data_IF_771019549723
#
_entry.id   IF_771019549723
#
_cell.length_a   1.000
_cell.length_b   1.000
_cell.length_c   1.000
_cell.angle_alpha   90.00
_cell.angle_beta   90.00
_cell.angle_gamma   90.00
#
_symmetry.space_group_name_H-M   'P 1'
#
loop_
_entity.id
_entity.type
_entity.pdbx_description
1 polymer ?
2 non-polymer ?
3 water ?
#
# COMPACT_ATOMS: atom_id res chain seq x y z
N UNK A 7 19.11 12.23 1.26
CA UNK A 7 18.95 11.74 2.66
C UNK A 7 20.18 10.96 3.12
N UNK A 8 20.29 10.74 4.43
CA UNK A 8 21.38 9.94 4.96
C UNK A 8 20.88 8.77 5.81
N UNK A 9 21.69 7.72 5.91
CA UNK A 9 21.41 6.68 6.88
C UNK A 9 22.65 6.44 7.72
N UNK A 10 22.43 6.38 9.03
CA UNK A 10 23.51 6.34 9.99
C UNK A 10 23.33 5.22 10.98
N UNK A 11 24.39 4.43 11.18
CA UNK A 11 24.33 3.30 12.09
C UNK A 11 23.96 3.73 13.52
N UNK A 12 23.09 2.95 14.15
CA UNK A 12 22.80 3.09 15.57
C UNK A 12 22.94 1.70 16.18
N UNK A 13 22.74 1.63 17.50
CA UNK A 13 22.69 0.38 18.24
C UNK A 13 21.24 0.04 18.52
N UNK A 14 20.95 -1.23 18.80
CA UNK A 14 19.56 -1.63 19.13
C UNK A 14 19.05 -0.93 20.41
N UNK A 15 19.99 -0.56 21.30
CA UNK A 15 19.70 0.31 22.45
C UNK A 15 19.15 1.69 22.08
N UNK A 16 19.41 2.14 20.85
CA UNK A 16 18.94 3.44 20.40
C UNK A 16 17.51 3.42 19.84
N UNK A 17 16.94 2.23 19.68
CA UNK A 17 15.60 2.10 19.11
C UNK A 17 14.59 2.15 20.25
N UNK A 18 13.90 3.29 20.41
CA UNK A 18 13.02 3.43 21.56
C UNK A 18 11.89 2.39 21.54
N UNK A 19 11.77 1.65 22.64
CA UNK A 19 10.77 0.63 22.78
C UNK A 19 11.11 -0.72 22.14
N UNK A 20 12.30 -0.83 21.55
CA UNK A 20 12.76 -2.09 20.94
C UNK A 20 12.58 -3.24 21.92
N UNK A 21 13.09 -3.07 23.13
CA UNK A 21 13.01 -4.09 24.17
C UNK A 21 11.61 -4.56 24.54
N UNK A 22 10.60 -3.75 24.21
CA UNK A 22 9.22 -4.10 24.55
C UNK A 22 8.42 -4.65 23.37
N UNK A 23 9.02 -4.68 22.17
CA UNK A 23 8.32 -5.14 20.97
C UNK A 23 8.36 -6.66 20.85
N UNK A 24 7.27 -7.25 20.36
CA UNK A 24 7.20 -8.68 20.09
C UNK A 24 7.07 -8.89 18.56
N UNK A 25 8.19 -9.06 17.84
CA UNK A 25 8.13 -9.21 16.38
C UNK A 25 7.90 -10.65 15.85
N UNK A 26 7.29 -11.51 16.65
CA UNK A 26 7.10 -12.92 16.24
C UNK A 26 6.29 -13.10 14.96
N UNK A 27 5.32 -12.21 14.68
CA UNK A 27 4.52 -12.33 13.45
C UNK A 27 5.32 -12.07 12.17
N UNK A 28 6.53 -11.53 12.32
CA UNK A 28 7.37 -11.26 11.14
C UNK A 28 8.00 -12.51 10.61
N UNK A 29 8.05 -13.59 11.40
CA UNK A 29 8.71 -14.80 10.96
C UNK A 29 7.92 -15.57 9.89
N UNK A 30 6.61 -15.80 10.12
CA UNK A 30 5.84 -16.32 8.99
C UNK A 30 5.85 -15.39 7.76
N UNK A 31 5.83 -14.08 7.97
CA UNK A 31 5.83 -13.15 6.84
C UNK A 31 7.15 -13.28 6.07
N UNK A 32 8.27 -13.36 6.80
CA UNK A 32 9.59 -13.56 6.15
C UNK A 32 9.61 -14.89 5.37
N UNK A 33 9.00 -15.94 5.93
CA UNK A 33 8.87 -17.21 5.19
C UNK A 33 8.07 -17.07 3.87
N UNK A 34 7.03 -16.22 3.86
CA UNK A 34 6.27 -16.04 2.63
C UNK A 34 7.12 -15.29 1.59
N UNK A 35 7.92 -14.32 2.05
CA UNK A 35 8.82 -13.57 1.14
C UNK A 35 9.86 -14.52 0.55
N UNK A 36 10.42 -15.38 1.40
CA UNK A 36 11.45 -16.32 0.90
C UNK A 36 10.88 -17.29 -0.13
N UNK A 37 9.71 -17.86 0.17
CA UNK A 37 8.99 -18.72 -0.78
C UNK A 37 8.74 -17.99 -2.10
N UNK A 38 8.28 -16.74 -2.02
CA UNK A 38 8.04 -15.96 -3.21
C UNK A 38 9.35 -15.78 -4.01
N UNK A 39 10.43 -15.38 -3.33
CA UNK A 39 11.68 -15.06 -4.06
C UNK A 39 12.34 -16.31 -4.64
N UNK A 40 11.97 -17.47 -4.12
CA UNK A 40 12.46 -18.75 -4.68
C UNK A 40 11.67 -19.21 -5.89
N UNK A 41 10.61 -18.48 -6.23
CA UNK A 41 9.76 -18.93 -7.35
C UNK A 41 9.15 -17.76 -8.12
N UNK A 42 9.84 -16.62 -8.07
CA UNK A 42 9.40 -15.46 -8.84
C UNK A 42 10.61 -14.59 -9.15
N UNK A 43 10.44 -13.60 -10.03
CA UNK A 43 11.51 -12.63 -10.26
C UNK A 43 11.84 -11.85 -8.97
N UNK A 44 13.12 -11.52 -8.78
CA UNK A 44 13.53 -10.80 -7.58
C UNK A 44 12.96 -9.39 -7.54
N UNK A 45 12.69 -8.91 -6.32
CA UNK A 45 12.33 -7.52 -6.08
C UNK A 45 13.35 -6.57 -6.71
N UNK A 46 12.85 -5.41 -7.17
CA UNK A 46 13.69 -4.30 -7.65
C UNK A 46 14.56 -3.78 -6.51
N UNK A 47 15.83 -3.54 -6.79
CA UNK A 47 16.72 -2.97 -5.78
C UNK A 47 16.37 -1.50 -5.67
N UNK A 48 16.06 -1.06 -4.45
CA UNK A 48 15.76 0.34 -4.19
C UNK A 48 17.00 1.19 -4.38
N UNK A 49 16.80 2.49 -4.60
CA UNK A 49 17.90 3.44 -4.74
C UNK A 49 18.85 3.37 -3.54
N UNK A 50 18.32 3.04 -2.36
CA UNK A 50 19.19 2.87 -1.18
C UNK A 50 20.27 1.81 -1.42
N UNK A 51 19.90 0.74 -2.14
CA UNK A 51 20.87 -0.17 -2.71
C UNK A 51 20.86 -1.60 -2.19
N UNK A 52 19.95 -1.94 -1.29
CA UNK A 52 19.91 -3.33 -0.81
C UNK A 52 19.26 -4.27 -1.83
N UNK A 53 19.98 -5.31 -2.25
CA UNK A 53 19.44 -6.21 -3.27
C UNK A 53 18.53 -7.26 -2.66
N UNK A 54 17.63 -7.81 -3.47
CA UNK A 54 16.84 -8.97 -3.06
C UNK A 54 17.72 -10.16 -2.64
N UNK A 55 18.83 -10.39 -3.34
CA UNK A 55 19.78 -11.43 -2.92
C UNK A 55 20.34 -11.20 -1.52
N UNK A 56 20.63 -9.96 -1.17
CA UNK A 56 21.12 -9.62 0.19
C UNK A 56 20.03 -9.89 1.24
N UNK A 57 18.81 -9.50 0.92
CA UNK A 57 17.65 -9.81 1.77
C UNK A 57 17.50 -11.32 1.98
N UNK A 58 17.64 -12.10 0.91
CA UNK A 58 17.52 -13.56 0.99
C UNK A 58 18.49 -14.14 2.04
N UNK A 59 19.68 -13.55 2.18
CA UNK A 59 20.60 -14.07 3.16
C UNK A 59 20.02 -13.98 4.57
N UNK A 60 19.33 -12.88 4.89
CA UNK A 60 18.62 -12.74 6.18
C UNK A 60 17.44 -13.71 6.31
N UNK A 61 16.65 -13.83 5.23
CA UNK A 61 15.48 -14.69 5.23
C UNK A 61 15.87 -16.15 5.46
N UNK A 62 17.00 -16.56 4.88
CA UNK A 62 17.48 -17.93 5.04
C UNK A 62 17.97 -18.23 6.46
N UNK A 63 18.57 -17.23 7.11
CA UNK A 63 18.90 -17.36 8.52
C UNK A 63 17.65 -17.55 9.38
N UNK A 64 16.60 -16.80 9.07
CA UNK A 64 15.34 -16.93 9.81
C UNK A 64 14.78 -18.33 9.60
N UNK A 65 14.84 -18.84 8.37
CA UNK A 65 14.32 -20.17 8.01
C UNK A 65 15.01 -21.25 8.85
N UNK A 66 16.31 -21.06 9.07
CA UNK A 66 17.16 -22.05 9.78
C UNK A 66 16.98 -22.02 11.28
N UNK A 67 16.50 -20.91 11.80
CA UNK A 67 16.36 -20.73 13.23
C UNK A 67 15.07 -21.28 13.82
N UNK A 68 14.96 -21.12 15.14
CA UNK A 68 13.76 -21.50 15.85
C UNK A 68 13.52 -20.44 16.90
N UNK A 69 12.45 -19.69 16.74
CA UNK A 69 12.10 -18.60 17.62
C UNK A 69 10.86 -19.02 18.37
N UNK A 70 10.93 -18.91 19.70
CA UNK A 70 9.86 -19.39 20.59
C UNK A 70 9.52 -18.45 21.74
N UNK A 71 9.89 -17.17 21.62
CA UNK A 71 9.56 -16.14 22.61
C UNK A 71 9.82 -14.77 21.99
N UNK A 72 9.18 -13.70 22.52
CA UNK A 72 9.52 -12.35 22.04
C UNK A 72 11.02 -12.07 22.11
N UNK A 73 11.66 -12.52 23.19
CA UNK A 73 13.10 -12.30 23.37
C UNK A 73 13.91 -13.00 22.29
N UNK A 74 13.58 -14.25 21.98
CA UNK A 74 14.30 -14.98 20.91
C UNK A 74 14.09 -14.32 19.55
N UNK A 75 12.89 -13.78 19.34
CA UNK A 75 12.57 -13.06 18.09
C UNK A 75 13.41 -11.78 17.93
N UNK A 76 13.45 -10.96 18.97
CA UNK A 76 14.31 -9.76 18.95
C UNK A 76 15.77 -10.15 18.76
N UNK A 77 16.21 -11.22 19.43
CA UNK A 77 17.62 -11.64 19.39
C UNK A 77 18.01 -12.05 17.98
N UNK A 78 17.10 -12.69 17.26
CA UNK A 78 17.36 -12.99 15.87
C UNK A 78 17.85 -11.75 15.10
N UNK A 79 17.12 -10.65 15.24
CA UNK A 79 17.46 -9.41 14.51
C UNK A 79 18.75 -8.78 15.02
N UNK A 80 18.94 -8.78 16.34
CA UNK A 80 20.18 -8.26 16.95
C UNK A 80 21.43 -8.98 16.46
N UNK A 81 21.33 -10.29 16.27
CA UNK A 81 22.43 -11.11 15.78
C UNK A 81 22.69 -10.94 14.28
N UNK A 82 21.62 -10.79 13.51
CA UNK A 82 21.69 -10.98 12.06
C UNK A 82 21.44 -9.73 11.21
N UNK A 83 21.19 -8.60 11.87
CA UNK A 83 21.00 -7.35 11.16
C UNK A 83 21.62 -6.17 11.90
N UNK A 84 21.80 -5.06 11.20
CA UNK A 84 22.35 -3.84 11.78
C UNK A 84 21.40 -2.68 11.50
N UNK A 85 20.98 -1.93 12.56
CA UNK A 85 20.02 -0.85 12.40
C UNK A 85 20.67 0.49 12.02
N UNK A 86 19.96 1.24 11.19
CA UNK A 86 20.41 2.55 10.71
C UNK A 86 19.23 3.52 10.78
N UNK A 87 19.44 4.68 11.37
CA UNK A 87 18.44 5.75 11.36
C UNK A 87 18.39 6.35 9.97
N UNK A 88 17.20 6.48 9.41
CA UNK A 88 17.03 7.18 8.13
C UNK A 88 16.73 8.65 8.43
N UNK A 89 17.54 9.54 7.87
CA UNK A 89 17.32 10.99 8.07
C UNK A 89 17.04 11.68 6.75
N UNK A 90 15.78 12.13 6.53
CA UNK A 90 15.34 12.79 5.30
C UNK A 90 16.16 14.03 4.93
N UNK A 95 11.76 15.20 9.87
CA UNK A 95 11.58 13.86 10.45
C UNK A 95 10.75 12.97 9.51
N UNK A 96 10.63 11.69 9.82
CA UNK A 96 9.80 10.81 9.01
C UNK A 96 8.34 11.07 9.29
N UNK A 97 7.47 10.39 8.54
CA UNK A 97 6.03 10.64 8.63
C UNK A 97 5.24 9.39 8.26
N UNK A 98 4.24 9.06 9.08
CA UNK A 98 3.38 7.91 8.80
C UNK A 98 1.91 8.26 8.65
N UNK A 99 1.29 7.62 7.67
CA UNK A 99 -0.15 7.57 7.56
C UNK A 99 -0.54 6.10 7.68
N UNK A 100 -1.80 5.77 7.41
CA UNK A 100 -2.22 4.36 7.52
C UNK A 100 -3.17 3.99 6.41
N UNK A 101 -3.27 2.69 6.14
CA UNK A 101 -4.21 2.17 5.15
C UNK A 101 -4.77 0.85 5.63
N UNK A 102 -5.80 0.33 4.96
CA UNK A 102 -6.50 -0.86 5.46
C UNK A 102 -7.15 -1.52 4.27
N UNK A 103 -7.68 -2.73 4.46
CA UNK A 103 -8.44 -3.44 3.43
C UNK A 103 -9.92 -3.25 3.77
N UNK A 104 -10.65 -2.40 3.00
CA UNK A 104 -12.06 -2.27 3.34
C UNK A 104 -12.91 -3.48 2.99
N UNK A 105 -14.01 -3.62 3.72
CA UNK A 105 -15.05 -4.51 3.31
C UNK A 105 -16.04 -3.68 2.48
N UNK A 106 -16.38 -4.16 1.28
CA UNK A 106 -17.27 -3.44 0.39
C UNK A 106 -18.46 -4.31 0.01
N UNK A 107 -19.67 -3.83 0.31
CA UNK A 107 -20.89 -4.50 -0.14
C UNK A 107 -21.04 -4.43 -1.64
N UNK A 108 -21.34 -5.59 -2.24
CA UNK A 108 -21.53 -5.68 -3.69
C UNK A 108 -22.65 -6.63 -4.05
N UNK A 109 -23.00 -6.63 -5.34
CA UNK A 109 -23.90 -7.58 -5.92
C UNK A 109 -23.33 -8.14 -7.22
N UNK A 110 -23.71 -9.38 -7.52
CA UNK A 110 -23.32 -10.00 -8.78
C UNK A 110 -24.19 -9.50 -9.94
N UNK A 111 -25.29 -8.84 -9.60
CA UNK A 111 -26.25 -8.37 -10.59
C UNK A 111 -26.50 -6.87 -10.46
N UNK A 112 -26.38 -6.14 -11.59
CA UNK A 112 -26.58 -4.69 -11.51
C UNK A 112 -28.05 -4.28 -11.50
N UNK A 113 -28.37 -3.22 -10.78
CA UNK A 113 -29.67 -2.59 -10.87
C UNK A 113 -29.54 -1.13 -10.43
N UNK A 114 -30.67 -0.50 -10.11
CA UNK A 114 -30.65 0.92 -9.81
C UNK A 114 -29.87 1.23 -8.54
N UNK A 115 -29.72 0.23 -7.67
CA UNK A 115 -28.97 0.36 -6.41
C UNK A 115 -27.50 -0.07 -6.61
N UNK A 116 -27.32 -1.29 -7.11
CA UNK A 116 -25.97 -1.87 -7.35
C UNK A 116 -25.56 -1.41 -8.72
N UNK A 117 -24.96 -0.24 -8.80
CA UNK A 117 -24.82 0.44 -10.09
C UNK A 117 -23.38 0.77 -10.45
N UNK A 118 -22.45 0.57 -9.51
CA UNK A 118 -21.08 1.02 -9.75
C UNK A 118 -20.16 -0.17 -9.96
N UNK A 119 -19.80 -0.43 -11.22
CA UNK A 119 -19.02 -1.63 -11.52
C UNK A 119 -17.62 -1.59 -10.91
N UNK A 120 -17.08 -2.79 -10.65
CA UNK A 120 -15.70 -2.98 -10.28
C UNK A 120 -15.11 -3.79 -11.42
N UNK A 121 -14.02 -3.30 -12.04
CA UNK A 121 -13.54 -3.89 -13.29
C UNK A 121 -12.25 -4.67 -13.15
N UNK A 122 -12.15 -5.79 -13.89
CA UNK A 122 -10.87 -6.48 -14.09
C UNK A 122 -10.08 -5.72 -15.14
N UNK A 123 -8.82 -6.10 -15.33
CA UNK A 123 -7.98 -5.42 -16.32
C UNK A 123 -8.46 -5.71 -17.75
N UNK A 124 -8.76 -4.64 -18.52
CA UNK A 124 -9.14 -4.80 -19.94
C UNK A 124 -7.94 -5.35 -20.72
N UNK A 125 -8.20 -6.20 -21.74
CA UNK A 125 -7.07 -6.81 -22.48
C UNK A 125 -6.27 -5.78 -23.30
N UNK A 126 -6.84 -4.60 -23.55
CA UNK A 126 -6.17 -3.56 -24.32
C UNK A 126 -5.31 -2.66 -23.44
N UNK A 127 -5.33 -2.88 -22.13
CA UNK A 127 -4.55 -2.07 -21.21
C UNK A 127 -3.18 -2.74 -21.07
N UNK A 128 -2.26 -2.29 -21.90
CA UNK A 128 -0.94 -2.94 -22.01
C UNK A 128 0.11 -2.22 -21.16
N UNK A 129 1.05 -3.00 -20.64
CA UNK A 129 2.27 -2.45 -20.06
C UNK A 129 3.08 -1.73 -21.13
N UNK A 130 3.74 -0.65 -20.69
CA UNK A 130 4.56 0.16 -21.61
C UNK A 130 6.04 0.04 -21.26
N UNK A 131 6.87 -0.17 -22.28
CA UNK A 131 8.33 -0.05 -22.09
C UNK A 131 8.95 0.41 -23.40
N UNK A 132 10.27 0.35 -23.52
CA UNK A 132 10.91 0.78 -24.77
C UNK A 132 10.38 0.12 -26.05
N UNK A 133 10.00 -1.15 -25.96
CA UNK A 133 9.57 -1.89 -27.14
C UNK A 133 8.29 -1.31 -27.78
N UNK A 134 7.41 -0.71 -26.96
CA UNK A 134 6.12 -0.30 -27.49
C UNK A 134 5.74 1.18 -27.27
N UNK A 135 6.57 1.91 -26.52
CA UNK A 135 6.25 3.32 -26.21
C UNK A 135 6.25 4.14 -27.49
N UNK A 136 5.10 4.76 -27.81
CA UNK A 136 5.04 5.57 -29.02
C UNK A 136 5.83 6.87 -28.87
N UNK A 137 6.24 7.42 -30.02
CA UNK A 137 6.93 8.69 -30.07
C UNK A 137 6.08 9.76 -29.37
N UNK A 138 6.71 10.46 -28.43
CA UNK A 138 6.05 11.55 -27.69
C UNK A 138 5.24 11.13 -26.47
N UNK A 139 5.13 9.82 -26.24
CA UNK A 139 4.38 9.31 -25.06
C UNK A 139 5.10 9.70 -23.78
N UNK A 140 4.34 10.09 -22.75
CA UNK A 140 4.90 10.48 -21.46
C UNK A 140 5.68 9.30 -20.86
N UNK A 141 7.02 9.43 -20.71
CA UNK A 141 7.80 8.26 -20.26
C UNK A 141 7.53 7.83 -18.79
N UNK A 142 6.77 8.62 -18.04
CA UNK A 142 6.34 8.21 -16.71
C UNK A 142 5.13 7.26 -16.75
N UNK A 143 4.46 7.09 -17.89
CA UNK A 143 3.29 6.20 -17.96
C UNK A 143 3.73 4.73 -18.06
N UNK A 144 3.19 3.90 -17.18
CA UNK A 144 3.47 2.45 -17.18
C UNK A 144 2.44 1.64 -17.96
N UNK A 145 1.31 2.27 -18.33
CA UNK A 145 0.22 1.59 -19.04
C UNK A 145 -0.32 2.45 -20.16
N UNK A 146 -0.82 1.80 -21.20
CA UNK A 146 -1.43 2.52 -22.31
C UNK A 146 -2.51 1.66 -22.95
N UNK A 147 -3.20 2.22 -23.92
CA UNK A 147 -4.27 1.54 -24.62
C UNK A 147 -3.76 1.03 -25.99
N UNK A 148 -3.83 -0.29 -26.21
CA UNK A 148 -3.43 -0.86 -27.48
C UNK A 148 -4.61 -0.76 -28.43
N UNK A 149 -4.41 -0.12 -29.59
CA UNK A 149 -5.51 0.00 -30.56
C UNK A 149 -4.95 -0.28 -31.96
N UNK A 150 -5.78 -0.18 -32.99
CA UNK A 150 -5.35 -0.38 -34.38
C UNK A 150 -4.27 0.64 -34.78
N UNK A 151 -4.30 1.80 -34.14
CA UNK A 151 -3.40 2.91 -34.46
C UNK A 151 -2.07 2.87 -33.71
N UNK A 152 -1.79 1.76 -33.01
CA UNK A 152 -0.61 1.68 -32.16
C UNK A 152 -0.99 1.77 -30.68
N UNK A 153 -0.40 2.70 -29.95
CA UNK A 153 -0.73 2.84 -28.53
C UNK A 153 -1.17 4.27 -28.27
N UNK A 154 -2.19 4.43 -27.43
CA UNK A 154 -2.65 5.75 -27.03
C UNK A 154 -2.86 5.78 -25.50
N UNK A 155 -3.22 6.94 -24.95
CA UNK A 155 -3.50 6.99 -23.51
C UNK A 155 -4.83 6.27 -23.19
N UNK A 156 -4.85 5.54 -22.07
CA UNK A 156 -6.08 4.86 -21.67
C UNK A 156 -7.03 5.94 -21.10
N UNK A 157 -8.36 5.77 -21.31
CA UNK A 157 -9.33 6.70 -20.70
C UNK A 157 -9.08 6.93 -19.19
N UNK A 158 -9.52 8.09 -18.67
CA UNK A 158 -9.34 8.39 -17.24
C UNK A 158 -10.55 7.97 -16.41
N UNK A 159 -10.48 8.18 -15.09
CA UNK A 159 -11.54 7.77 -14.18
C UNK A 159 -12.91 8.29 -14.65
N UNK A 160 -12.95 9.57 -15.05
CA UNK A 160 -14.25 10.12 -15.50
C UNK A 160 -14.84 9.33 -16.67
N UNK A 161 -14.01 9.09 -17.68
CA UNK A 161 -14.49 8.41 -18.89
C UNK A 161 -14.97 6.98 -18.55
N UNK A 162 -14.28 6.34 -17.62
CA UNK A 162 -14.65 4.98 -17.20
C UNK A 162 -15.97 5.02 -16.39
N UNK A 163 -16.05 5.94 -15.43
CA UNK A 163 -17.29 6.15 -14.66
C UNK A 163 -18.48 6.50 -15.56
N UNK A 164 -18.23 7.18 -16.68
CA UNK A 164 -19.30 7.57 -17.63
C UNK A 164 -19.66 6.45 -18.62
N UNK A 165 -18.94 5.31 -18.53
CA UNK A 165 -19.39 4.08 -19.20
C UNK A 165 -18.57 3.52 -20.36
N UNK A 166 -17.32 3.91 -20.52
CA UNK A 166 -16.62 3.48 -21.76
C UNK A 166 -16.25 1.99 -21.79
N UNK A 167 -16.37 1.31 -20.66
CA UNK A 167 -16.04 -0.15 -20.56
C UNK A 167 -17.26 -1.07 -20.47
N UNK A 168 -18.46 -0.50 -20.55
CA UNK A 168 -19.71 -1.26 -20.38
C UNK A 168 -19.92 -2.31 -21.46
N UNK A 169 -20.58 -3.40 -21.09
CA UNK A 169 -21.05 -4.38 -22.07
C UNK A 169 -19.96 -5.30 -22.59
N UNK A 170 -18.89 -5.45 -21.82
CA UNK A 170 -17.75 -6.24 -22.27
C UNK A 170 -17.44 -7.42 -21.35
N UNK A 171 -18.28 -7.59 -20.32
CA UNK A 171 -18.08 -8.68 -19.36
C UNK A 171 -16.88 -8.50 -18.47
N UNK A 172 -16.44 -7.25 -18.27
CA UNK A 172 -15.27 -6.95 -17.45
C UNK A 172 -15.53 -6.75 -15.97
N UNK A 173 -16.79 -6.80 -15.54
CA UNK A 173 -17.14 -6.50 -14.16
C UNK A 173 -16.88 -7.73 -13.28
N UNK A 174 -16.26 -7.50 -12.13
CA UNK A 174 -16.14 -8.48 -11.04
C UNK A 174 -17.43 -8.51 -10.21
N UNK A 175 -17.98 -7.33 -9.95
CA UNK A 175 -19.20 -7.12 -9.15
C UNK A 175 -19.62 -5.67 -9.27
N UNK A 176 -20.74 -5.31 -8.64
CA UNK A 176 -21.28 -3.94 -8.64
C UNK A 176 -21.47 -3.46 -7.23
N UNK A 177 -20.92 -2.29 -6.91
CA UNK A 177 -21.05 -1.68 -5.58
C UNK A 177 -22.28 -0.74 -5.59
N UNK A 178 -22.72 -0.33 -4.41
CA UNK A 178 -23.84 0.60 -4.28
C UNK A 178 -23.41 1.97 -3.79
N UNK A 179 -22.14 2.09 -3.38
CA UNK A 179 -21.59 3.40 -2.96
C UNK A 179 -20.39 3.80 -3.81
N UNK A 180 -20.49 4.92 -4.54
CA UNK A 180 -19.34 5.36 -5.33
C UNK A 180 -18.17 5.83 -4.46
N UNK A 181 -18.48 6.42 -3.29
CA UNK A 181 -17.41 6.88 -2.42
C UNK A 181 -16.68 5.70 -1.77
N UNK A 182 -17.44 4.68 -1.36
CA UNK A 182 -16.81 3.53 -0.73
C UNK A 182 -15.91 2.85 -1.76
N UNK A 183 -16.39 2.72 -2.99
CA UNK A 183 -15.56 2.14 -4.05
C UNK A 183 -14.32 2.99 -4.35
N UNK A 184 -14.49 4.32 -4.42
CA UNK A 184 -13.34 5.20 -4.56
C UNK A 184 -12.25 4.92 -3.52
N UNK A 185 -12.65 4.83 -2.25
CA UNK A 185 -11.67 4.54 -1.21
C UNK A 185 -11.01 3.15 -1.32
N UNK A 186 -11.75 2.20 -1.85
CA UNK A 186 -11.13 0.89 -2.24
C UNK A 186 -10.04 1.07 -3.32
N UNK A 187 -10.28 1.89 -4.34
CA UNK A 187 -9.20 2.23 -5.29
C UNK A 187 -8.00 2.80 -4.56
N UNK A 188 -8.23 3.69 -3.59
CA UNK A 188 -7.13 4.33 -2.86
C UNK A 188 -6.35 3.31 -2.03
N UNK A 189 -7.06 2.42 -1.33
CA UNK A 189 -6.38 1.40 -0.50
C UNK A 189 -5.66 0.36 -1.38
N UNK A 190 -6.29 0.00 -2.50
CA UNK A 190 -5.69 -0.96 -3.45
C UNK A 190 -6.16 -2.41 -3.24
N UNK A 191 -7.10 -2.65 -2.33
CA UNK A 191 -7.62 -4.00 -2.10
C UNK A 191 -8.95 -3.91 -1.37
N UNK A 192 -9.73 -4.98 -1.38
CA UNK A 192 -10.96 -5.00 -0.60
C UNK A 192 -11.42 -6.42 -0.39
N UNK A 193 -12.23 -6.60 0.65
CA UNK A 193 -13.03 -7.82 0.79
C UNK A 193 -14.45 -7.53 0.31
N UNK A 194 -14.87 -8.14 -0.79
CA UNK A 194 -16.21 -7.91 -1.34
C UNK A 194 -17.19 -8.86 -0.65
N UNK A 195 -18.30 -8.32 -0.13
CA UNK A 195 -19.30 -9.15 0.55
C UNK A 195 -20.61 -9.06 -0.22
N UNK A 196 -21.12 -10.22 -0.65
CA UNK A 196 -22.30 -10.28 -1.50
C UNK A 196 -23.56 -10.48 -0.62
N UNK A 197 -24.77 -10.29 -1.17
CA UNK A 197 -26.00 -10.37 -0.38
C UNK A 197 -26.28 -11.77 0.17
N UNK A 198 -25.68 -12.79 -0.43
CA UNK A 198 -25.82 -14.17 0.09
C UNK A 198 -24.70 -14.57 1.07
N UNK A 199 -23.87 -13.58 1.46
CA UNK A 199 -22.77 -13.83 2.38
C UNK A 199 -21.44 -14.25 1.76
N UNK A 200 -21.41 -14.47 0.45
CA UNK A 200 -20.17 -14.88 -0.21
C UNK A 200 -19.16 -13.75 -0.09
N UNK A 201 -17.90 -14.11 0.08
CA UNK A 201 -16.80 -13.15 0.14
C UNK A 201 -15.85 -13.40 -1.04
N UNK A 202 -15.41 -12.33 -1.70
CA UNK A 202 -14.35 -12.42 -2.71
C UNK A 202 -13.32 -11.37 -2.35
N UNK A 203 -12.04 -11.70 -2.39
CA UNK A 203 -11.03 -10.69 -2.15
C UNK A 203 -10.54 -10.18 -3.48
N UNK A 204 -10.31 -8.86 -3.60
CA UNK A 204 -9.75 -8.29 -4.83
C UNK A 204 -8.52 -7.48 -4.43
N UNK A 205 -7.58 -7.35 -5.37
CA UNK A 205 -6.37 -6.58 -5.12
C UNK A 205 -5.93 -5.94 -6.44
N UNK A 206 -5.11 -4.89 -6.33
CA UNK A 206 -4.60 -4.15 -7.49
C UNK A 206 -4.05 -5.13 -8.56
N UNK A 207 -4.47 -4.94 -9.80
CA UNK A 207 -3.86 -5.62 -10.95
C UNK A 207 -3.14 -4.70 -11.90
N UNK A 208 -3.73 -3.53 -12.17
CA UNK A 208 -3.19 -2.56 -13.11
C UNK A 208 -3.92 -1.26 -12.90
N UNK A 209 -3.57 -0.23 -13.69
CA UNK A 209 -4.24 1.05 -13.59
C UNK A 209 -4.24 1.74 -14.95
N UNK A 210 -5.16 2.68 -15.13
CA UNK A 210 -5.27 3.42 -16.38
C UNK A 210 -3.93 4.07 -16.83
N UNK A 211 -3.11 4.50 -15.88
CA UNK A 211 -1.75 5.03 -16.17
C UNK A 211 -1.54 6.45 -15.63
N UNK A 212 -2.65 7.17 -15.50
CA UNK A 212 -2.61 8.58 -15.05
C UNK A 212 -2.12 8.70 -13.64
N UNK A 213 -1.54 9.85 -13.33
CA UNK A 213 -1.05 10.14 -11.98
C UNK A 213 -2.21 10.09 -10.97
N UNK A 214 -1.89 9.68 -9.75
CA UNK A 214 -2.82 9.76 -8.65
C UNK A 214 -2.90 11.22 -8.12
N UNK A 215 -4.11 11.73 -7.94
CA UNK A 215 -4.28 13.03 -7.26
C UNK A 215 -5.11 12.87 -5.99
N UNK A 216 -4.55 13.29 -4.84
CA UNK A 216 -5.24 13.13 -3.57
C UNK A 216 -6.41 14.13 -3.41
N UNK A 217 -7.60 13.62 -3.13
CA UNK A 217 -8.77 14.50 -3.01
C UNK A 217 -8.74 15.31 -1.72
N UNK A 218 -8.07 14.80 -0.70
CA UNK A 218 -7.90 15.53 0.57
C UNK A 218 -7.23 16.87 0.32
N UNK A 219 -6.16 16.85 -0.46
CA UNK A 219 -5.43 18.08 -0.77
C UNK A 219 -6.28 19.05 -1.58
N UNK A 220 -7.09 18.52 -2.50
CA UNK A 220 -7.99 19.36 -3.29
C UNK A 220 -8.95 20.06 -2.37
N UNK A 221 -9.50 19.33 -1.42
CA UNK A 221 -10.47 19.92 -0.50
C UNK A 221 -9.81 20.94 0.44
N UNK A 222 -8.60 20.66 0.94
CA UNK A 222 -7.86 21.65 1.73
C UNK A 222 -7.56 22.92 0.93
N UNK A 223 -7.11 22.74 -0.33
CA UNK A 223 -6.70 23.84 -1.19
C UNK A 223 -7.91 24.73 -1.49
N UNK A 224 -9.10 24.13 -1.60
CA UNK A 224 -10.31 24.88 -1.86
C UNK A 224 -10.93 25.40 -0.55
N UNK A 225 -10.29 25.17 0.60
CA UNK A 225 -10.82 25.67 1.89
C UNK A 225 -12.07 24.95 2.37
N UNK A 226 -12.28 23.72 1.90
CA UNK A 226 -13.48 22.93 2.30
C UNK A 226 -13.32 22.20 3.63
N UNK A 227 -12.07 21.85 3.96
CA UNK A 227 -11.80 21.14 5.19
C UNK A 227 -10.69 21.85 5.95
N UNK A 228 -10.69 21.63 7.27
CA UNK A 228 -9.70 22.19 8.19
C UNK A 228 -8.45 21.32 8.22
N UNK A 229 -7.26 21.90 7.91
CA UNK A 229 -6.05 21.07 7.97
C UNK A 229 -5.75 20.49 9.35
N UNK A 230 -6.26 21.12 10.41
CA UNK A 230 -6.05 20.61 11.77
C UNK A 230 -6.83 19.33 12.07
N UNK A 231 -7.90 19.08 11.32
CA UNK A 231 -8.77 17.94 11.62
C UNK A 231 -8.90 16.94 10.47
N UNK A 232 -8.32 17.25 9.31
CA UNK A 232 -8.59 16.41 8.15
C UNK A 232 -8.23 14.95 8.45
N UNK A 233 -9.12 14.03 8.04
CA UNK A 233 -8.93 12.59 8.18
C UNK A 233 -9.78 11.90 7.13
N UNK A 234 -9.62 10.58 6.92
CA UNK A 234 -10.53 9.85 6.04
C UNK A 234 -11.99 10.15 6.41
N UNK A 235 -12.26 10.18 7.72
CA UNK A 235 -13.61 10.39 8.23
C UNK A 235 -14.20 11.75 7.82
N UNK A 236 -13.42 12.82 7.96
CA UNK A 236 -13.96 14.14 7.59
C UNK A 236 -14.10 14.33 6.08
N UNK A 237 -13.22 13.68 5.31
CA UNK A 237 -13.33 13.68 3.86
C UNK A 237 -14.61 12.97 3.44
N UNK A 238 -14.86 11.78 4.00
CA UNK A 238 -16.08 11.04 3.70
C UNK A 238 -17.34 11.84 4.13
N UNK A 239 -17.26 12.50 5.27
CA UNK A 239 -18.42 13.34 5.73
C UNK A 239 -18.68 14.45 4.71
N UNK A 240 -17.63 15.13 4.28
CA UNK A 240 -17.78 16.25 3.31
C UNK A 240 -18.44 15.74 2.06
N UNK A 241 -17.96 14.60 1.55
CA UNK A 241 -18.54 13.99 0.36
C UNK A 241 -20.00 13.54 0.58
N UNK A 242 -20.29 12.99 1.76
CA UNK A 242 -21.70 12.62 2.08
C UNK A 242 -22.61 13.86 2.08
N UNK A 243 -22.07 14.99 2.53
CA UNK A 243 -22.82 16.27 2.60
C UNK A 243 -22.89 17.06 1.29
N UNK A 244 -22.18 16.59 0.26
CA UNK A 244 -22.16 17.29 -1.01
C UNK A 244 -22.33 16.35 -2.19
N UNK A 245 -23.45 15.59 -2.26
CA UNK A 245 -23.62 14.60 -3.32
C UNK A 245 -23.52 15.17 -4.72
N UNK A 246 -24.03 16.39 -4.95
CA UNK A 246 -23.97 16.96 -6.28
C UNK A 246 -22.55 17.35 -6.72
N UNK A 247 -21.61 17.48 -5.78
CA UNK A 247 -20.24 17.88 -6.06
C UNK A 247 -19.25 16.68 -6.08
N UNK A 248 -19.75 15.51 -5.73
CA UNK A 248 -18.89 14.34 -5.53
C UNK A 248 -18.14 13.98 -6.81
N UNK A 249 -18.83 13.85 -7.94
CA UNK A 249 -18.14 13.44 -9.18
C UNK A 249 -16.99 14.36 -9.54
N UNK A 250 -17.20 15.68 -9.45
CA UNK A 250 -16.14 16.64 -9.81
C UNK A 250 -14.89 16.45 -9.00
N UNK A 251 -15.07 16.14 -7.72
CA UNK A 251 -13.98 15.95 -6.81
C UNK A 251 -13.30 14.59 -7.08
N UNK A 252 -14.08 13.51 -7.14
CA UNK A 252 -13.46 12.18 -7.39
C UNK A 252 -12.70 12.18 -8.72
N UNK A 253 -13.27 12.85 -9.72
CA UNK A 253 -12.68 12.81 -11.08
C UNK A 253 -11.40 13.64 -11.23
N UNK A 254 -11.10 14.48 -10.22
CA UNK A 254 -9.79 15.15 -10.09
C UNK A 254 -8.70 14.09 -10.01
N UNK A 255 -9.03 12.94 -9.42
CA UNK A 255 -8.10 11.78 -9.45
C UNK A 255 -8.32 11.00 -10.74
N UNK A 256 -7.50 11.31 -11.75
CA UNK A 256 -7.69 10.70 -13.06
C UNK A 256 -7.26 9.22 -13.08
N UNK A 257 -6.40 8.84 -12.15
CA UNK A 257 -5.98 7.42 -12.02
C UNK A 257 -7.20 6.56 -11.75
N UNK A 258 -7.20 5.33 -12.29
CA UNK A 258 -8.30 4.38 -12.05
C UNK A 258 -7.67 3.01 -11.89
N UNK A 259 -8.08 2.31 -10.83
CA UNK A 259 -7.49 1.02 -10.46
C UNK A 259 -8.32 -0.14 -11.02
N UNK A 260 -7.64 -1.10 -11.66
CA UNK A 260 -8.28 -2.36 -12.08
C UNK A 260 -7.81 -3.47 -11.15
N UNK A 261 -8.69 -4.43 -10.89
CA UNK A 261 -8.49 -5.42 -9.84
C UNK A 261 -8.49 -6.83 -10.41
N UNK A 262 -7.96 -7.76 -9.62
CA UNK A 262 -8.10 -9.19 -9.87
C UNK A 262 -8.52 -9.84 -8.55
N UNK A 263 -9.25 -10.95 -8.65
CA UNK A 263 -9.57 -11.76 -7.49
C UNK A 263 -8.31 -12.46 -6.96
N UNK A 264 -8.19 -12.50 -5.63
CA UNK A 264 -7.04 -13.10 -4.98
C UNK A 264 -7.51 -13.98 -3.84
N UNK A 272 -4.27 -11.04 5.33
CA UNK A 272 -4.21 -9.71 4.75
C UNK A 272 -4.25 -9.86 3.24
N UNK A 273 -4.50 -8.78 2.52
CA UNK A 273 -4.51 -8.86 1.07
C UNK A 273 -3.09 -9.01 0.51
N UNK A 274 -2.98 -9.54 -0.71
CA UNK A 274 -1.68 -9.60 -1.40
C UNK A 274 -1.45 -8.18 -1.89
N UNK A 275 -0.22 -7.68 -1.79
CA UNK A 275 0.09 -6.35 -2.28
C UNK A 275 1.38 -6.33 -3.11
N UNK A 276 2.11 -5.21 -3.08
CA UNK A 276 3.15 -5.01 -4.09
C UNK A 276 4.35 -5.96 -3.92
N UNK A 277 4.58 -6.44 -2.70
CA UNK A 277 5.64 -7.43 -2.45
C UNK A 277 5.17 -8.87 -2.72
N UNK A 278 3.94 -8.99 -3.24
CA UNK A 278 3.37 -10.26 -3.71
C UNK A 278 3.10 -11.30 -2.63
N UNK A 279 3.06 -10.85 -1.37
CA UNK A 279 2.74 -11.70 -0.21
C UNK A 279 1.62 -11.04 0.62
N UNK A 280 0.90 -11.84 1.44
CA UNK A 280 -0.20 -11.25 2.25
C UNK A 280 0.33 -10.23 3.25
N UNK A 281 -0.39 -9.14 3.40
CA UNK A 281 -0.05 -8.16 4.42
C UNK A 281 -0.41 -8.68 5.81
N UNK A 282 0.21 -8.12 6.83
CA UNK A 282 -0.04 -8.58 8.21
C UNK A 282 -0.48 -7.34 8.98
N UNK A 283 -1.70 -7.37 9.53
CA UNK A 283 -2.24 -6.22 10.25
C UNK A 283 -1.27 -5.74 11.31
N UNK A 284 -0.99 -4.44 11.28
CA UNK A 284 -0.14 -3.80 12.28
C UNK A 284 1.35 -4.03 12.08
N UNK A 285 1.74 -4.85 11.10
CA UNK A 285 3.15 -5.18 10.93
C UNK A 285 3.68 -4.99 9.50
N UNK A 286 2.81 -4.65 8.55
CA UNK A 286 3.21 -4.36 7.20
C UNK A 286 3.22 -2.86 6.93
N UNK A 287 4.30 -2.39 6.31
CA UNK A 287 4.46 -0.97 6.02
C UNK A 287 4.59 -0.81 4.51
N UNK A 288 3.94 0.22 3.97
CA UNK A 288 4.12 0.57 2.55
C UNK A 288 5.19 1.65 2.53
N UNK A 289 6.08 1.56 1.55
CA UNK A 289 7.25 2.45 1.50
C UNK A 289 7.39 2.98 0.08
N UNK A 290 8.32 3.90 -0.11
CA UNK A 290 8.63 4.45 -1.43
C UNK A 290 9.33 3.40 -2.28
N UNK A 291 8.70 3.00 -3.39
CA UNK A 291 9.23 1.90 -4.22
C UNK A 291 10.49 2.28 -4.97
N UNK A 292 10.75 3.58 -5.18
CA UNK A 292 11.98 3.97 -5.84
C UNK A 292 13.19 3.87 -4.91
N UNK A 293 12.96 4.16 -3.63
CA UNK A 293 14.03 4.29 -2.68
C UNK A 293 14.34 2.96 -1.98
N UNK A 294 13.29 2.23 -1.61
CA UNK A 294 13.46 1.05 -0.76
C UNK A 294 13.25 -0.27 -1.48
N UNK A 295 13.85 -1.33 -0.93
CA UNK A 295 13.63 -2.69 -1.44
C UNK A 295 12.59 -3.36 -0.54
N UNK A 296 11.58 -4.00 -1.14
CA UNK A 296 10.57 -4.74 -0.37
C UNK A 296 11.18 -5.85 0.49
N UNK A 297 10.52 -6.13 1.61
CA UNK A 297 10.90 -7.26 2.45
C UNK A 297 11.83 -6.90 3.60
N UNK A 298 12.42 -5.70 3.57
CA UNK A 298 13.36 -5.30 4.62
C UNK A 298 12.60 -4.87 5.88
N UNK A 299 13.17 -5.16 7.07
CA UNK A 299 12.55 -4.71 8.32
C UNK A 299 12.80 -3.23 8.58
N UNK A 300 11.77 -2.55 9.08
CA UNK A 300 11.87 -1.17 9.50
C UNK A 300 11.32 -1.07 10.90
N UNK A 301 12.09 -0.47 11.82
CA UNK A 301 11.55 -0.15 13.15
C UNK A 301 11.01 1.28 13.11
N UNK A 302 9.73 1.45 13.46
CA UNK A 302 9.06 2.73 13.32
C UNK A 302 8.70 3.21 14.72
N UNK A 303 9.15 4.41 15.05
CA UNK A 303 8.88 5.02 16.35
C UNK A 303 8.07 6.30 16.14
N UNK A 304 6.80 6.29 16.55
CA UNK A 304 5.90 7.42 16.36
C UNK A 304 5.22 7.70 17.67
N UNK A 305 5.92 8.42 18.58
CA UNK A 305 5.42 8.55 19.95
C UNK A 305 4.09 9.29 20.08
N UNK A 306 3.79 10.22 19.18
CA UNK A 306 2.47 10.88 19.19
C UNK A 306 1.31 9.99 18.71
N UNK A 307 1.66 8.83 18.14
CA UNK A 307 0.65 7.88 17.65
C UNK A 307 0.36 6.85 18.73
N UNK A 308 -0.81 6.97 19.35
CA UNK A 308 -1.14 6.18 20.54
C UNK A 308 -2.34 5.27 20.36
N UNK A 309 -3.18 5.54 19.36
CA UNK A 309 -4.44 4.81 19.24
C UNK A 309 -4.34 3.44 18.57
N UNK A 310 -3.13 3.07 18.14
CA UNK A 310 -2.87 1.69 17.66
C UNK A 310 -2.23 0.82 18.75
N UNK A 311 -2.01 1.39 19.94
CA UNK A 311 -1.36 0.67 21.03
C UNK A 311 -2.07 0.92 22.34
N UNK A 312 -3.39 1.14 22.27
CA UNK A 312 -4.24 1.38 23.46
C UNK A 312 -3.64 2.44 24.38
N UNK A 313 -3.29 3.60 23.80
CA UNK A 313 -2.78 4.74 24.55
C UNK A 313 -1.28 4.83 24.69
N UNK A 314 -0.58 3.74 24.38
CA UNK A 314 0.90 3.71 24.42
C UNK A 314 1.50 4.17 23.08
N UNK A 315 2.76 4.70 23.10
CA UNK A 315 3.39 5.10 21.86
C UNK A 315 3.64 3.95 20.87
N UNK A 316 3.47 4.24 19.59
CA UNK A 316 3.75 3.29 18.52
C UNK A 316 5.27 3.11 18.40
N UNK A 317 5.74 1.89 18.58
CA UNK A 317 7.16 1.58 18.44
C UNK A 317 7.30 0.10 18.13
N UNK A 318 7.41 -0.23 16.86
CA UNK A 318 7.41 -1.65 16.48
C UNK A 318 8.21 -1.91 15.22
N UNK A 319 8.69 -3.13 15.11
CA UNK A 319 9.36 -3.61 13.90
C UNK A 319 8.34 -4.08 12.88
N UNK A 320 8.54 -3.65 11.64
CA UNK A 320 7.58 -3.93 10.57
C UNK A 320 8.35 -4.42 9.36
N UNK A 321 7.63 -4.95 8.36
CA UNK A 321 8.29 -5.28 7.10
C UNK A 321 7.71 -4.42 6.00
N UNK A 322 8.58 -4.02 5.07
CA UNK A 322 8.14 -3.23 3.89
C UNK A 322 7.49 -4.17 2.89
N UNK A 323 6.15 -4.19 2.85
CA UNK A 323 5.46 -5.20 2.05
C UNK A 323 4.52 -4.57 1.00
N UNK A 324 4.56 -3.24 0.86
CA UNK A 324 3.66 -2.61 -0.12
C UNK A 324 4.22 -1.25 -0.54
N UNK A 325 3.58 -0.61 -1.51
CA UNK A 325 3.94 0.75 -1.89
C UNK A 325 2.65 1.47 -2.25
N UNK A 326 2.73 2.77 -2.48
CA UNK A 326 1.56 3.55 -2.91
C UNK A 326 2.06 4.81 -3.56
N UNK A 327 1.25 5.34 -4.49
CA UNK A 327 1.57 6.62 -5.15
C UNK A 327 1.80 7.77 -4.18
N UNK A 328 1.06 7.79 -3.08
CA UNK A 328 1.19 8.89 -2.13
C UNK A 328 2.41 8.75 -1.22
N UNK A 329 3.08 7.60 -1.29
CA UNK A 329 4.20 7.29 -0.37
C UNK A 329 5.54 7.62 -1.00
N UNK A 330 6.00 8.85 -0.75
CA UNK A 330 7.17 9.37 -1.43
C UNK A 330 8.11 9.92 -0.39
N UNK A 331 9.38 9.52 -0.47
CA UNK A 331 10.36 9.95 0.52
C UNK A 331 11.00 8.78 1.24
N UNK A 332 12.27 8.95 1.68
CA UNK A 332 13.02 7.88 2.34
C UNK A 332 12.46 7.51 3.70
N UNK A 333 11.84 8.45 4.41
CA UNK A 333 11.26 8.16 5.70
C UNK A 333 9.75 8.43 5.72
N UNK A 334 9.08 7.97 4.67
CA UNK A 334 7.63 8.05 4.53
C UNK A 334 7.04 6.64 4.53
N UNK A 335 5.96 6.43 5.28
CA UNK A 335 5.35 5.10 5.34
C UNK A 335 3.85 5.10 5.53
N UNK A 336 3.22 4.00 5.12
CA UNK A 336 1.80 3.82 5.32
C UNK A 336 1.65 2.52 6.10
N UNK A 337 1.12 2.62 7.32
CA UNK A 337 0.96 1.48 8.22
C UNK A 337 -0.32 0.74 7.89
N UNK A 338 -0.21 -0.57 7.63
CA UNK A 338 -1.37 -1.40 7.37
C UNK A 338 -2.08 -1.77 8.69
N UNK A 339 -3.32 -1.32 8.87
CA UNK A 339 -4.00 -1.56 10.15
C UNK A 339 -4.84 -2.83 10.18
N UNK A 340 -5.11 -3.41 9.02
CA UNK A 340 -5.93 -4.62 8.97
C UNK A 340 -7.09 -4.49 8.01
N UNK A 341 -8.12 -5.30 8.22
CA UNK A 341 -9.21 -5.47 7.30
C UNK A 341 -10.54 -5.16 7.97
N UNK A 342 -11.41 -4.46 7.25
CA UNK A 342 -12.79 -4.19 7.71
C UNK A 342 -12.98 -2.86 8.43
N UNK A 343 -14.14 -2.71 9.05
CA UNK A 343 -14.57 -1.37 9.49
C UNK A 343 -13.68 -0.75 10.56
N UNK A 344 -13.43 -1.49 11.64
CA UNK A 344 -12.65 -0.94 12.73
C UNK A 344 -11.22 -0.63 12.28
N UNK A 345 -10.66 -1.49 11.43
CA UNK A 345 -9.32 -1.23 10.88
C UNK A 345 -9.33 0.10 10.15
N UNK A 346 -10.39 0.36 9.41
CA UNK A 346 -10.54 1.63 8.68
C UNK A 346 -10.64 2.84 9.59
N UNK A 347 -11.40 2.69 10.67
CA UNK A 347 -11.55 3.78 11.62
C UNK A 347 -10.19 4.13 12.23
N UNK A 348 -9.42 3.10 12.57
CA UNK A 348 -8.08 3.27 13.13
C UNK A 348 -7.14 3.96 12.15
N UNK A 349 -7.18 3.53 10.90
CA UNK A 349 -6.29 4.05 9.88
C UNK A 349 -6.58 5.51 9.54
N UNK A 350 -7.87 5.87 9.59
CA UNK A 350 -8.36 7.14 9.03
C UNK A 350 -7.76 8.41 9.61
N UNK A 351 -7.27 8.31 10.86
CA UNK A 351 -6.72 9.46 11.57
C UNK A 351 -5.18 9.43 11.73
N UNK A 352 -4.52 8.39 11.21
CA UNK A 352 -3.06 8.31 11.34
C UNK A 352 -2.43 9.33 10.43
N UNK A 353 -1.62 10.20 11.02
CA UNK A 353 -0.99 11.30 10.32
C UNK A 353 0.02 11.86 11.31
N UNK A 354 1.17 11.19 11.44
CA UNK A 354 2.04 11.41 12.60
C UNK A 354 3.51 11.43 12.23
N UNK A 355 4.27 12.27 12.93
CA UNK A 355 5.72 12.26 12.81
C UNK A 355 6.26 10.93 13.30
N UNK A 356 7.34 10.47 12.67
CA UNK A 356 7.93 9.19 13.04
C UNK A 356 9.42 9.16 12.76
N UNK A 357 10.17 8.40 13.56
CA UNK A 357 11.56 8.10 13.25
C UNK A 357 11.61 6.74 12.58
N UNK A 358 12.28 6.65 11.43
CA UNK A 358 12.44 5.38 10.69
C UNK A 358 13.83 4.79 10.91
N UNK A 359 13.93 3.52 11.26
CA UNK A 359 15.23 2.84 11.34
C UNK A 359 15.11 1.60 10.46
N UNK A 360 16.05 1.41 9.54
CA UNK A 360 16.02 0.21 8.69
C UNK A 360 17.02 -0.81 9.24
N UNK A 361 16.66 -2.10 9.18
CA UNK A 361 17.57 -3.14 9.64
C UNK A 361 18.18 -3.78 8.42
N UNK A 362 19.49 -3.61 8.24
CA UNK A 362 20.16 -4.21 7.07
C UNK A 362 20.76 -5.55 7.41
N UNK A 363 20.63 -6.53 6.51
CA UNK A 363 21.32 -7.80 6.64
C UNK A 363 22.81 -7.51 6.86
N UNK A 364 23.45 -8.26 7.75
CA UNK A 364 24.76 -7.81 8.21
C UNK A 364 25.87 -7.81 7.15
N UNK A 365 25.78 -8.68 6.14
CA UNK A 365 26.73 -8.59 5.00
C UNK A 365 26.57 -7.34 4.16
N UNK A 366 25.32 -6.91 3.95
CA UNK A 366 25.03 -5.69 3.21
C UNK A 366 25.40 -4.45 3.98
N UNK A 367 25.32 -4.54 5.31
CA UNK A 367 25.46 -3.38 6.18
C UNK A 367 26.85 -2.73 6.10
N UNK A 368 27.88 -3.54 5.85
CA UNK A 368 29.26 -3.03 5.89
C UNK A 368 29.52 -1.82 5.01
N UNK A 369 29.07 -1.84 3.77
CA UNK A 369 29.27 -0.70 2.89
C UNK A 369 28.54 0.59 3.32
N UNK A 370 27.56 0.48 4.21
CA UNK A 370 26.88 1.67 4.74
C UNK A 370 27.56 2.19 6.00
N UNK A 371 28.34 1.32 6.64
CA UNK A 371 29.14 1.67 7.82
C UNK A 371 30.37 2.49 7.42
#
# INVERSE_FOLDING_TARGET
MSLNTPFSIDEVSFRDLPGWGQDDPRKLFPAMATILSHLRNAKPYRTGALGITAAELVSLLELAERGQVNSPEQARQFFETNSVPFRISPAQGKSGFVTAFYEPELEVSATPDDVWRYPIYRRPPELVDIDNDNRPDGFDPSYAFGKADEEGISYFPDRRAIDEGCLRGRGLEIAWARSKVDLFFVHVQGAARLVFPDGAIKRITYAAKAGHVFSPIGRLLLDRGELDPKTISMQTIRQWLADHPDEVDGVLWHNRSYIFFREADVAGLDMGPIAAAKVPLVAGRALAVDRLIHTFGLPFFIHAPTLTHLDDGKPFARLMLALDTGSAIVGPARGDIFTGSGFEAGELAGTVRNEADFYILLPRIAAERYRREGHHHHHH
#
